data_IF_513013281416
#
_entry.id   IF_513013281416
#
_cell.length_a   1.000
_cell.length_b   1.000
_cell.length_c   1.000
_cell.angle_alpha   90.00
_cell.angle_beta   90.00
_cell.angle_gamma   90.00
#
_symmetry.space_group_name_H-M   'P 1'
#
loop_
_entity.id
_entity.type
_entity.pdbx_description
1 polymer ?
#
# COMPACT_ATOMS: atom_id res chain seq x y z
N UNK A 1 0.40 6.74 25.76
CA UNK A 1 0.20 5.83 24.60
C UNK A 1 -0.26 4.92 25.50
N UNK A 2 -1.35 4.11 25.05
CA UNK A 2 -2.10 2.55 25.59
C UNK A 2 -2.06 1.58 24.73
N UNK A 3 -1.45 0.38 25.69
CA UNK A 3 -1.58 -0.90 24.12
C UNK A 3 -2.83 -1.55 24.07
N UNK A 4 -3.22 -1.84 22.65
CA UNK A 4 -3.97 -2.55 22.06
C UNK A 4 -3.52 -3.92 22.59
N UNK A 5 -4.21 -4.53 23.95
CA UNK A 5 -3.81 -5.96 24.33
C UNK A 5 -5.18 -7.30 23.68
N UNK A 6 -6.36 -6.75 23.21
CA UNK A 6 -7.14 -7.80 22.62
C UNK A 6 -6.83 -8.24 21.41
N UNK A 7 -6.34 -9.47 21.03
CA UNK A 7 -5.92 -10.13 19.58
C UNK A 7 -6.66 -9.18 18.74
N UNK A 8 -8.48 -9.46 18.49
CA UNK A 8 -9.32 -9.08 17.59
C UNK A 8 -9.26 -7.41 17.49
N UNK A 9 -8.97 -6.70 18.56
CA UNK A 9 -9.22 -5.32 18.34
C UNK A 9 -7.72 -5.09 17.69
N UNK A 10 -6.87 -5.88 17.73
CA UNK A 10 -5.94 -5.75 17.57
C UNK A 10 -5.50 -5.73 16.17
N UNK A 11 -5.98 -7.11 15.48
CA UNK A 11 -6.73 -7.07 14.19
C UNK A 11 -7.56 -6.18 13.44
N UNK A 12 -8.44 -5.78 13.86
CA UNK A 12 -9.47 -5.30 13.34
C UNK A 12 -8.69 -3.34 12.98
N UNK A 13 -7.64 -3.14 14.42
CA UNK A 13 -7.10 -2.06 13.58
C UNK A 13 -5.80 -2.33 12.91
N UNK A 14 -4.81 -3.21 12.81
CA UNK A 14 -4.47 -3.56 11.35
C UNK A 14 -5.27 -3.38 10.13
N UNK A 15 -6.32 -4.01 9.87
CA UNK A 15 -6.93 -4.28 8.39
C UNK A 15 -6.76 -3.17 8.07
N UNK A 16 -7.20 -1.50 8.00
CA UNK A 16 -6.79 -0.67 7.43
C UNK A 16 -5.66 0.04 7.03
N UNK A 17 -4.72 -0.25 8.16
CA UNK A 17 -3.14 0.17 8.16
C UNK A 17 -2.82 -1.04 7.26
N UNK A 18 -3.28 -2.04 7.28
CA UNK A 18 -2.74 -2.77 5.63
C UNK A 18 -3.38 -2.50 4.63
N UNK A 19 -4.32 -2.70 4.16
CA UNK A 19 -4.99 -2.27 3.48
C UNK A 19 -4.23 -0.87 2.70
N UNK A 20 -4.06 0.14 3.48
CA UNK A 20 -2.91 1.67 2.71
C UNK A 20 -1.84 0.95 2.47
N UNK A 21 -0.98 0.16 2.89
CA UNK A 21 0.63 -0.48 2.68
C UNK A 21 0.37 -2.01 1.51
N UNK A 22 -0.45 -2.62 1.18
CA UNK A 22 -0.53 -3.71 0.84
C UNK A 22 -0.18 -3.51 -0.92
N UNK A 23 -0.28 -2.17 -1.42
CA UNK A 23 -0.22 -2.26 -2.58
C UNK A 23 1.20 -1.70 -3.05
N UNK A 24 1.95 -0.61 -1.72
CA UNK A 24 3.35 -0.59 -1.96
C UNK A 24 4.23 -2.08 -1.36
N UNK A 25 3.94 -2.77 -0.74
CA UNK A 25 4.32 -3.98 -0.59
C UNK A 25 4.41 -5.08 -1.84
N UNK A 26 3.49 -5.21 -2.35
CA UNK A 26 3.17 -5.88 -3.73
C UNK A 26 3.96 -5.51 -4.64
N UNK A 27 4.29 -4.22 -5.20
CA UNK A 27 4.88 -3.33 -5.90
C UNK A 27 6.34 -3.44 -5.46
N UNK A 28 6.72 -3.99 -4.38
CA UNK A 28 8.26 -4.72 -4.66
C UNK A 28 8.39 -6.23 -4.53
N UNK A 29 7.42 -7.12 -4.38
CA UNK A 29 7.33 -8.29 -5.33
C UNK A 29 5.80 -8.83 -4.55
N UNK A 30 4.88 -9.06 -5.34
CA UNK A 30 3.91 -10.08 -4.92
C UNK A 30 4.32 -11.18 -3.77
N UNK A 31 5.29 -11.90 -4.17
CA UNK A 31 5.53 -12.82 -2.46
C UNK A 31 6.01 -12.12 -1.47
N UNK A 32 6.35 -11.09 -1.29
CA UNK A 32 5.89 -10.10 0.01
C UNK A 32 4.69 -9.75 0.61
N UNK A 33 3.99 -9.38 -0.39
CA UNK A 33 2.15 -9.29 -0.45
C UNK A 33 1.40 -10.61 0.13
N UNK A 34 1.83 -11.85 -0.27
CA UNK A 34 1.30 -13.02 0.18
C UNK A 34 1.52 -13.36 1.46
N UNK A 35 3.18 -13.29 1.61
CA UNK A 35 4.17 -13.67 3.08
C UNK A 35 2.68 -12.61 3.88
N UNK A 36 3.21 -11.46 4.10
CA UNK A 36 2.36 -10.64 4.81
C UNK A 36 0.56 -10.69 5.07
N UNK A 37 0.01 -11.09 4.29
CA UNK A 37 -1.12 -11.66 3.81
C UNK A 37 -1.74 -12.50 4.51
N UNK A 38 -0.77 -13.27 5.06
CA UNK A 38 -0.61 -14.70 5.44
C UNK A 38 0.20 -14.82 7.24
N UNK A 39 0.70 -13.61 7.36
CA UNK A 39 1.57 -13.03 9.06
C UNK A 39 -0.56 -12.83 9.19
N UNK A 40 -0.99 -11.51 8.75
CA UNK A 40 -2.40 -11.33 9.53
C UNK A 40 -3.27 -11.95 9.71
N UNK A 41 -3.28 -13.72 9.25
CA UNK A 41 -4.02 -14.36 9.29
C UNK A 41 -3.79 -15.46 10.21
N UNK A 42 -2.56 -15.51 10.66
CA UNK A 42 -1.72 -16.80 11.27
C UNK A 42 -2.51 -16.07 12.86
N UNK A 43 -3.03 -17.36 13.40
CA UNK A 43 -3.50 -17.84 15.07
C UNK A 43 -2.63 -18.48 15.69
N UNK A 44 -1.70 -17.35 17.01
CA UNK A 44 -2.03 -16.24 17.36
C UNK A 44 -1.60 -15.23 16.54
N UNK A 45 -2.02 -13.92 15.95
CA UNK A 45 -1.51 -12.99 15.43
C UNK A 45 0.12 -12.65 16.05
N UNK A 46 1.24 -12.42 15.80
CA UNK A 46 2.56 -11.98 15.47
C UNK A 46 2.10 -10.11 15.28
N UNK A 47 2.67 -9.80 16.33
CA UNK A 47 2.67 -8.07 15.84
C UNK A 47 3.67 -8.07 15.40
N UNK A 48 4.95 -8.41 16.10
CA UNK A 48 6.13 -8.46 15.73
C UNK A 48 6.99 -8.70 14.83
N UNK A 49 6.31 -10.30 14.22
CA UNK A 49 6.92 -10.96 12.84
C UNK A 49 6.05 -9.81 12.00
N UNK A 50 4.92 -9.25 11.97
CA UNK A 50 3.96 -8.05 10.85
C UNK A 50 4.75 -7.32 10.80
N UNK A 51 5.72 -6.25 11.91
CA UNK A 51 6.68 -5.25 11.97
C UNK A 51 7.79 -5.24 11.28
N UNK A 52 8.61 -6.57 11.94
CA UNK A 52 9.74 -6.46 11.04
C UNK A 52 9.87 -6.96 9.51
N UNK A 53 8.45 -7.87 8.94
CA UNK A 53 8.71 -8.16 7.76
C UNK A 53 8.25 -6.63 6.88
N UNK A 54 7.09 -6.05 7.38
CA UNK A 54 6.91 -5.37 6.83
C UNK A 54 7.91 -3.90 6.94
N UNK A 55 8.40 -3.40 7.90
CA UNK A 55 9.92 -2.94 7.64
C UNK A 55 10.87 -2.94 6.71
N UNK A 56 11.06 -4.41 7.08
CA UNK A 56 11.90 -5.09 6.14
C UNK A 56 11.72 -4.80 4.74
N UNK A 57 10.39 -4.64 4.47
CA UNK A 57 10.17 -4.77 2.76
C UNK A 57 9.99 -3.44 2.24
N UNK A 58 9.62 -2.84 3.00
CA UNK A 58 9.64 -1.16 2.72
C UNK A 58 10.75 -0.77 2.26
N UNK A 59 12.01 -1.10 3.33
CA UNK A 59 13.30 -1.11 2.62
C UNK A 59 13.84 -1.68 1.58
N UNK A 60 13.11 -2.09 0.44
CA UNK A 60 13.61 -3.00 -0.39
C UNK A 60 13.50 -2.03 -1.67
N UNK A 61 13.97 -2.33 -2.88
CA UNK A 61 13.70 -1.87 -4.04
C UNK A 61 12.29 -2.67 -4.86
N UNK A 62 11.56 -1.23 -5.52
CA UNK A 62 10.10 -2.08 -5.86
C UNK A 62 11.47 -2.85 -6.90
N UNK A 63 10.31 -3.97 -7.11
CA UNK A 63 10.59 -4.10 -9.11
C UNK A 63 9.64 -4.13 -9.67
N UNK A 64 10.25 -4.22 -11.33
CA UNK A 64 8.98 -4.11 -12.42
C UNK A 64 7.88 -5.47 -12.62
N UNK A 65 8.57 -6.36 -12.14
CA UNK A 65 7.20 -7.79 -11.90
C UNK A 65 6.59 -7.03 -10.98
N UNK A 66 6.38 -6.78 -9.58
CA UNK A 66 6.10 -6.06 -9.04
C UNK A 66 5.36 -4.94 -9.04
N UNK A 67 5.27 -3.91 -9.91
CA UNK A 67 4.79 -2.80 -10.63
C UNK A 67 4.01 -2.93 -11.18
N UNK A 68 4.01 -4.09 -12.08
CA UNK A 68 3.29 -4.72 -13.30
C UNK A 68 2.02 -5.35 -12.72
N UNK A 69 2.16 -5.95 -11.81
CA UNK A 69 1.31 -7.01 -10.83
C UNK A 69 0.39 -5.84 -10.25
N UNK A 70 0.93 -4.69 -9.60
CA UNK A 70 0.37 -3.84 -8.82
C UNK A 70 -0.67 -2.86 -9.12
N UNK A 71 -0.16 -2.69 -10.69
CA UNK A 71 -0.49 -1.35 -11.19
C UNK A 71 -1.82 -2.22 -11.76
N UNK A 72 -1.81 -3.46 -12.20
CA UNK A 72 -2.95 -4.54 -13.02
C UNK A 72 -3.91 -4.55 -11.99
N UNK A 73 -3.75 -5.33 -10.71
CA UNK A 73 -4.66 -5.04 -10.06
C UNK A 73 -5.16 -3.82 -9.41
N UNK A 74 -4.75 -2.84 -9.41
CA UNK A 74 -5.49 -1.30 -9.20
C UNK A 74 -6.21 -1.06 -10.66
N UNK A 75 -5.68 -1.22 -11.47
CA UNK A 75 -6.64 -1.29 -13.40
C UNK A 75 -8.16 -1.75 -12.70
N UNK A 76 -7.77 -3.07 -12.39
CA UNK A 76 -9.06 -4.10 -12.11
C UNK A 76 -10.07 -2.90 -11.60
N UNK A 77 -9.97 -2.11 -10.57
CA UNK A 77 -11.03 -1.30 -10.13
C UNK A 77 -11.85 -0.35 -10.67
N UNK A 78 -11.12 0.03 -11.78
CA UNK A 78 -11.60 0.86 -12.81
C UNK A 78 -12.01 0.20 -14.03
N UNK A 79 -11.51 -0.67 -14.62
CA UNK A 79 -11.86 -1.49 -16.18
C UNK A 79 -12.84 -1.89 -16.50
N UNK A 80 -14.15 -1.15 -15.53
CA UNK A 80 -15.75 -1.50 -15.81
C UNK A 80 -16.17 -0.35 -16.26
N UNK A 81 -15.56 0.83 -16.03
CA UNK A 81 -16.32 2.15 -16.10
C UNK A 81 -15.66 2.76 -17.46
N UNK A 82 -14.46 2.86 -17.19
CA UNK A 82 -13.34 3.47 -17.90
C UNK A 82 -13.27 3.57 -19.43
N UNK A 83 -13.24 4.34 -20.22
CA UNK A 83 -13.00 4.48 -21.85
C UNK A 83 -11.91 3.71 -22.21
N UNK A 84 -11.82 3.70 -23.81
CA UNK A 84 -10.28 2.70 -24.53
C UNK A 84 -9.37 3.76 -24.45
N UNK A 85 -9.85 4.58 -24.47
CA UNK A 85 -8.51 5.54 -24.38
C UNK A 85 -8.12 5.96 -23.19
N UNK A 86 -8.79 5.89 -21.72
CA UNK A 86 -8.02 5.80 -20.42
C UNK A 86 -7.09 4.63 -20.13
N UNK A 87 -7.88 3.38 -21.06
CA UNK A 87 -6.78 2.35 -20.67
C UNK A 87 -5.87 2.50 -21.33
N UNK A 88 -5.56 2.50 -22.58
CA UNK A 88 -5.06 2.84 -23.74
C UNK A 88 -3.73 3.55 -23.23
N UNK A 89 -3.70 4.57 -22.64
CA UNK A 89 -2.48 5.84 -21.56
C UNK A 89 -2.28 5.20 -20.66
N UNK A 90 -2.98 4.24 -20.02
CA UNK A 90 -2.47 4.39 -18.45
C UNK A 90 -1.80 2.51 -18.68
N UNK A 91 -2.06 2.04 -19.40
CA UNK A 91 -1.45 0.35 -20.04
C UNK A 91 -0.12 1.36 -20.65
N UNK A 92 0.26 2.46 -21.66
CA UNK A 92 0.87 2.99 -22.51
C UNK A 92 2.01 3.67 -21.44
N UNK A 93 1.38 4.41 -20.27
CA UNK A 93 2.56 4.25 -19.22
C UNK A 93 3.12 3.69 -18.55
N UNK A 94 2.49 2.81 -18.32
CA UNK A 94 3.08 1.43 -17.30
C UNK A 94 4.33 0.84 -18.15
N UNK A 95 3.97 0.72 -19.33
CA UNK A 95 5.30 -0.04 -19.96
C UNK A 95 6.40 0.57 -20.16
N UNK A 96 5.95 1.50 -20.77
CA UNK A 96 7.10 2.80 -20.77
C UNK A 96 7.83 2.91 -19.55
N UNK A 97 7.19 3.22 -18.13
CA UNK A 97 7.86 3.54 -17.05
C UNK A 97 8.72 1.80 -16.80
N UNK A 98 8.06 0.69 -17.27
CA UNK A 98 8.41 -0.94 -17.03
C UNK A 98 9.77 -0.53 -17.96
N UNK A 99 10.32 -0.29 -19.26
CA UNK A 99 10.93 -0.19 -20.08
C UNK A 99 12.21 0.72 -19.29
N UNK A 100 11.84 1.83 -19.20
CA UNK A 100 12.85 2.61 -18.40
C UNK A 100 13.57 2.16 -17.24
N UNK A 101 12.72 1.08 -16.48
CA UNK A 101 13.02 0.74 -15.47
C UNK A 101 14.11 -0.26 -15.30
N UNK A 102 15.45 -0.32 -14.48
CA UNK A 102 16.07 -1.49 -14.26
C UNK A 102 14.92 -2.32 -13.54
N UNK A 103 15.67 -3.91 -13.38
CA UNK A 103 14.64 -4.89 -12.96
C UNK A 103 14.60 -4.79 -11.30
N UNK A 104 15.06 -3.78 -10.51
CA UNK A 104 14.71 -3.27 -9.42
C UNK A 104 15.40 -2.11 -9.16
N UNK A 105 14.74 -1.08 -8.51
CA UNK A 105 14.41 0.22 -8.41
C UNK A 105 13.85 0.99 -7.28
N UNK A 106 14.86 2.64 -6.60
CA UNK A 106 14.12 2.74 -5.66
C UNK A 106 13.48 4.39 -6.04
N UNK A 107 14.02 5.02 -7.07
CA UNK A 107 13.01 5.94 -8.03
C UNK A 107 12.44 5.63 -8.54
N UNK A 108 10.96 6.37 -8.67
CA UNK A 108 10.48 5.90 -9.91
C UNK A 108 10.42 6.36 -10.91
N UNK A 109 10.80 5.79 -12.18
CA UNK A 109 11.00 6.55 -13.35
C UNK A 109 10.02 7.83 -14.02
N UNK A 110 10.62 9.00 -14.69
CA UNK A 110 8.81 10.08 -15.31
C UNK A 110 7.49 9.07 -15.49
N UNK A 111 7.51 8.12 -16.43
CA UNK A 111 6.41 7.59 -17.01
C UNK A 111 5.96 6.80 -15.83
N UNK A 112 6.40 6.33 -14.52
CA UNK A 112 5.45 6.17 -13.65
C UNK A 112 5.05 6.96 -12.43
N UNK A 113 5.61 8.10 -12.86
CA UNK A 113 5.10 9.25 -11.83
C UNK A 113 4.11 9.61 -13.08
N UNK A 114 4.14 9.64 -14.06
CA UNK A 114 3.15 10.45 -14.79
C UNK A 114 1.57 8.94 -14.33
N UNK A 115 1.76 7.94 -14.30
CA UNK A 115 1.22 7.38 -14.33
C UNK A 115 0.15 6.92 -12.53
N UNK A 116 1.10 7.66 -11.71
CA UNK A 116 0.41 7.55 -10.43
C UNK A 116 -0.32 9.07 -10.37
N UNK A 117 0.07 10.16 -10.67
CA UNK A 117 -0.64 11.10 -11.29
C UNK A 117 -2.00 11.20 -12.27
N UNK A 118 -1.82 10.44 -12.90
CA UNK A 118 -2.96 10.19 -14.19
C UNK A 118 -4.27 9.58 -13.39
N UNK A 119 -4.07 8.11 -12.68
CA UNK A 119 -3.92 7.27 -11.45
C UNK A 119 -4.74 8.13 -10.53
N UNK A 120 -4.19 8.92 -10.10
CA UNK A 120 -4.74 9.87 -8.82
C UNK A 120 -5.43 10.98 -8.96
N UNK A 121 -5.47 11.91 -10.16
CA UNK A 121 -5.73 13.02 -10.22
C UNK A 121 -6.89 13.10 -11.34
N UNK A 122 -6.97 11.71 -12.17
CA UNK A 122 -8.08 11.67 -13.17
C UNK A 122 -8.90 10.86 -13.22
N UNK A 123 -8.45 9.65 -12.82
CA UNK A 123 -9.06 8.08 -12.83
C UNK A 123 -10.20 8.39 -11.14
N UNK A 124 -9.28 8.11 -10.25
CA UNK A 124 -9.95 8.54 -8.94
C UNK A 124 -11.26 10.05 -8.64
N UNK A 125 -10.52 10.97 -9.21
CA UNK A 125 -11.74 11.88 -9.26
C UNK A 125 -12.89 11.33 -10.30
N UNK A 126 -12.63 11.30 -11.32
CA UNK A 126 -13.81 10.51 -11.98
C UNK A 126 -14.48 9.11 -11.36
N UNK A 127 -13.72 8.07 -11.04
CA UNK A 127 -14.75 6.93 -10.55
C UNK A 127 -13.40 7.12 -9.34
N UNK A 128 -14.41 7.83 -8.13
CA UNK A 128 -14.45 7.66 -6.71
C UNK A 128 -13.93 6.27 -5.95
N UNK A 129 -12.93 6.01 -5.36
CA UNK A 129 -12.44 4.56 -4.47
C UNK A 129 -11.85 4.71 -3.70
N UNK A 130 -12.87 5.09 -1.92
CA UNK A 130 -12.61 5.63 -1.05
C UNK A 130 -11.12 4.93 -0.89
N UNK A 131 -11.15 2.83 -0.54
CA UNK A 131 -10.02 2.30 -0.56
C UNK A 131 -9.10 2.42 -1.12
N UNK A 132 -8.53 2.96 -2.32
CA UNK A 132 -7.65 3.73 -2.76
C UNK A 132 -7.22 4.45 -3.17
N UNK A 133 -8.28 5.69 -2.53
CA UNK A 133 -7.97 6.86 -2.02
C UNK A 133 -6.71 6.98 -0.66
N UNK A 134 -7.00 6.52 0.03
CA UNK A 134 -6.19 5.86 1.24
C UNK A 134 -4.70 4.96 1.04
N UNK A 135 -4.47 4.80 -0.24
CA UNK A 135 -3.22 3.99 -0.77
C UNK A 135 -1.81 4.34 -0.30
N UNK A 136 -0.53 4.42 0.59
CA UNK A 136 0.75 4.56 0.68
C UNK A 136 1.34 4.78 -0.69
N UNK A 137 0.80 3.74 -1.49
CA UNK A 137 1.48 4.04 -3.07
C UNK A 137 1.34 5.33 -3.77
N UNK A 138 0.08 6.35 -2.96
CA UNK A 138 0.33 7.27 -4.06
C UNK A 138 0.38 8.03 -3.08
N UNK A 139 0.54 8.36 -2.34
CA UNK A 139 0.55 9.07 -1.08
C UNK A 139 1.99 8.67 0.12
N UNK A 140 3.14 8.52 0.12
CA UNK A 140 4.71 7.98 0.79
C UNK A 140 3.95 9.11 1.58
N UNK A 141 4.60 8.59 3.27
CA UNK A 141 4.79 9.43 4.28
C UNK A 141 6.06 8.81 5.04
N UNK A 142 6.43 9.86 5.94
CA UNK A 142 7.81 10.32 6.65
C UNK A 142 7.64 8.74 7.86
N UNK A 143 6.38 9.21 8.12
CA UNK A 143 5.65 8.10 9.67
C UNK A 143 5.30 7.08 8.73
N UNK A 144 6.14 5.67 8.77
CA UNK A 144 5.30 4.63 8.24
C UNK A 144 4.34 3.49 8.27
N UNK A 145 4.58 3.66 10.35
CA UNK A 145 4.21 3.28 11.11
C UNK A 145 2.51 3.69 12.21
N UNK A 146 2.66 4.70 11.74
CA UNK A 146 1.66 5.92 12.54
C UNK A 146 0.26 5.89 11.75
N UNK A 147 -1.05 5.85 12.12
CA UNK A 147 -2.20 5.85 11.34
C UNK A 147 -3.19 5.91 12.08
N UNK A 148 -4.27 6.91 11.92
CA UNK A 148 -5.63 6.73 11.97
C UNK A 148 -6.73 5.47 11.93
N UNK A 149 -7.49 5.79 13.57
CA UNK A 149 -8.26 4.39 13.31
C UNK A 149 -9.42 4.92 14.19
N UNK A 150 -10.93 5.02 14.35
CA UNK A 150 -11.73 5.39 14.97
C UNK A 150 -11.59 7.03 15.54
N UNK A 151 -11.14 8.09 14.87
CA UNK A 151 -10.45 8.98 15.82
C UNK A 151 -9.59 9.00 16.62
N UNK A 152 -8.57 7.87 16.40
CA UNK A 152 -7.37 7.82 17.47
C UNK A 152 -5.86 7.54 16.33
N UNK A 153 -5.02 8.28 16.73
CA UNK A 153 -3.79 8.12 16.58
C UNK A 153 -3.31 7.07 16.81
N UNK A 154 -2.83 6.45 16.16
CA UNK A 154 -2.52 4.75 16.26
C UNK A 154 -0.86 4.37 15.65
N UNK A 155 0.17 3.66 16.66
CA UNK A 155 1.45 3.08 16.55
C UNK A 155 1.74 1.67 16.39
N UNK A 156 2.53 1.19 15.35
CA UNK A 156 2.78 -0.01 14.87
C UNK A 156 3.94 -0.23 15.36
N UNK A 157 4.28 -1.04 16.45
CA UNK A 157 5.66 -0.86 17.12
C UNK A 157 6.05 -2.87 17.03
N UNK A 158 7.25 -3.26 17.34
CA UNK A 158 7.67 -4.57 17.91
C UNK A 158 6.96 -5.14 18.81
N UNK A 159 6.64 -4.38 19.68
CA UNK A 159 5.60 -4.53 20.65
C UNK A 159 4.40 -5.13 20.47
N UNK A 160 3.73 -4.10 19.65
CA UNK A 160 2.60 -4.01 19.58
C UNK A 160 2.00 -2.80 19.11
N UNK A 161 0.63 -2.93 19.00
CA UNK A 161 -0.16 -2.17 18.36
C UNK A 161 -0.41 -0.84 19.93
N UNK A 162 -0.21 0.15 19.66
CA UNK A 162 -0.56 1.76 20.57
C UNK A 162 -1.41 2.86 20.12
N UNK A 163 -2.43 3.21 20.89
CA UNK A 163 -2.71 4.43 20.77
C UNK A 163 -2.27 5.42 21.75
N UNK A 164 -1.84 6.50 20.77
CA UNK A 164 -0.81 7.59 20.99
C UNK A 164 -1.37 8.80 21.91
N UNK A 165 -2.99 8.68 22.03
CA UNK A 165 -4.13 9.68 22.94
C UNK A 165 -3.76 10.91 21.56
N UNK A 166 -5.19 11.58 22.18
CA UNK A 166 -5.41 12.74 20.95
C UNK A 166 -4.49 13.92 21.92
N UNK A 167 -3.48 14.76 20.98
CA UNK A 167 -3.27 15.57 21.14
C UNK A 167 -4.19 16.80 21.57
N UNK A 168 -3.92 17.33 23.00
CA UNK A 168 -4.96 18.01 23.36
C UNK A 168 -4.89 19.41 22.83
#
# INVERSE_FOLDING_TARGET
>A
MEKLTNERAVRKALEPFWASYKYEVMARGYRHYKQLSVRLNETPLSVRLFYNDLRTILGQPYSTKGMHTTWEHIWGYFKKETSHDEKAYFFQLLERGLQESPPRFYVWPPALCDLRHFTYNTLLVRYPRPYLEATRLFAPTEKWNEWEWKGKLLALTPTGVYSLGNES
#
